data_IF_368790933211
#
_entry.id   IF_368790933211
#
_cell.length_a   1.000
_cell.length_b   1.000
_cell.length_c   1.000
_cell.angle_alpha   90.00
_cell.angle_beta   90.00
_cell.angle_gamma   90.00
#
_symmetry.space_group_name_H-M   'P 1'
#
loop_
_entity.id
_entity.type
_entity.pdbx_description
1 polymer ?
#
# COMPACT_ATOMS: atom_id res chain seq x y z
N UNK A 1 16.20 14.47 2.85
CA UNK A 1 14.98 13.63 3.24
C UNK A 1 14.71 12.52 3.11
N UNK A 2 14.45 11.09 3.73
CA UNK A 2 14.21 10.23 3.36
C UNK A 2 12.70 10.25 3.17
N UNK A 3 12.61 9.71 1.88
CA UNK A 3 11.53 9.36 1.30
C UNK A 3 10.89 7.93 1.50
N UNK A 4 10.36 7.56 2.43
CA UNK A 4 9.58 6.39 3.51
C UNK A 4 8.30 6.08 2.41
N UNK A 5 8.41 5.44 2.04
CA UNK A 5 7.33 4.81 0.71
C UNK A 5 7.02 3.22 1.67
N UNK A 6 5.73 3.14 1.86
CA UNK A 6 4.89 1.58 1.92
C UNK A 6 4.81 1.02 0.43
N UNK A 7 5.69 0.08 -0.14
CA UNK A 7 5.64 -0.40 -1.44
C UNK A 7 4.09 -1.65 -0.78
N UNK A 8 2.78 -2.11 -1.63
CA UNK A 8 1.92 -2.53 -1.05
C UNK A 8 1.80 -3.48 -2.62
N UNK A 9 1.73 -5.01 -2.59
CA UNK A 9 1.74 -5.74 -3.11
C UNK A 9 0.21 -6.62 -2.90
N UNK A 10 -0.83 -6.86 -2.92
CA UNK A 10 -2.41 -7.46 -3.36
C UNK A 10 -2.26 -8.52 -4.40
N UNK A 11 -2.35 -9.79 -3.57
CA UNK A 11 -2.83 -11.38 -3.98
C UNK A 11 -3.89 -11.75 -3.56
N UNK A 12 -4.04 -12.84 -4.69
CA UNK A 12 -5.91 -13.55 -4.58
C UNK A 12 -5.02 -14.89 -4.86
N UNK A 13 -5.72 -15.89 -3.97
CA UNK A 13 -5.84 -17.14 -4.70
C UNK A 13 -6.87 -17.55 -5.89
N UNK A 14 -6.01 -18.19 -6.91
CA UNK A 14 -6.76 -18.76 -7.64
C UNK A 14 -7.55 -20.01 -7.25
N UNK A 15 -9.21 -19.79 -7.19
CA UNK A 15 -10.17 -21.05 -6.49
C UNK A 15 -9.42 -22.62 -7.07
N UNK A 16 -9.57 -22.53 -8.55
CA UNK A 16 -8.78 -24.11 -9.13
C UNK A 16 -7.92 -24.32 -9.02
N UNK A 17 -6.99 -23.94 -8.60
CA UNK A 17 -4.97 -24.21 -8.31
C UNK A 17 -4.84 -23.99 -7.01
N UNK A 18 -5.57 -23.49 -6.49
CA UNK A 18 -4.93 -22.55 -4.56
C UNK A 18 -3.64 -21.97 -4.97
N UNK A 19 -3.64 -21.33 -6.14
CA UNK A 19 -2.14 -20.35 -6.82
C UNK A 19 -2.06 -19.02 -6.33
N UNK A 20 -1.36 -18.45 -5.54
CA UNK A 20 -1.29 -17.27 -5.00
C UNK A 20 -1.15 -16.09 -6.46
N UNK A 21 -1.93 -15.53 -6.83
CA UNK A 21 -1.70 -14.25 -8.24
C UNK A 21 -1.82 -13.34 -7.49
N UNK A 22 -0.94 -12.27 -8.25
CA UNK A 22 -1.03 -10.97 -8.24
C UNK A 22 -2.25 -10.28 -8.76
N UNK A 23 -2.66 -9.86 -7.56
CA UNK A 23 -4.06 -8.51 -8.22
C UNK A 23 -3.28 -7.31 -8.81
N UNK A 24 -2.51 -6.38 -7.93
CA UNK A 24 -1.61 -6.06 -8.37
C UNK A 24 -1.14 -5.04 -7.34
N UNK A 25 -0.59 -3.89 -7.89
CA UNK A 25 0.59 -3.13 -6.91
C UNK A 25 0.14 -1.73 -6.43
N UNK A 26 0.57 -1.29 -5.71
CA UNK A 26 0.26 0.18 -5.24
C UNK A 26 1.67 0.82 -4.78
N UNK A 27 1.79 2.36 -3.96
CA UNK A 27 2.82 2.62 -4.00
C UNK A 27 2.15 3.77 -2.64
N UNK A 28 2.40 4.42 -1.68
CA UNK A 28 2.42 4.89 -0.41
C UNK A 28 3.13 5.67 -0.17
N UNK A 29 2.91 7.03 -0.30
CA UNK A 29 4.13 7.88 0.55
C UNK A 29 3.51 7.82 2.08
N UNK A 30 4.39 7.43 2.74
CA UNK A 30 4.21 7.54 4.86
C UNK A 30 3.87 9.38 4.92
N UNK A 31 5.08 9.99 4.50
CA UNK A 31 5.08 11.19 4.85
C UNK A 31 5.35 12.00 3.95
N UNK A 32 4.65 13.30 3.85
CA UNK A 32 4.60 14.16 3.27
C UNK A 32 5.77 15.17 3.06
N UNK A 33 6.11 15.92 2.03
CA UNK A 33 7.77 16.89 1.96
C UNK A 33 8.12 17.63 2.85
N UNK A 34 7.07 17.45 3.99
CA UNK A 34 7.16 18.75 5.12
C UNK A 34 7.73 17.20 6.18
N UNK A 35 7.72 16.18 6.20
CA UNK A 35 7.53 15.33 7.16
C UNK A 35 6.55 14.57 7.71
N UNK A 36 5.51 14.95 7.53
CA UNK A 36 4.63 14.76 8.30
C UNK A 36 3.80 13.71 8.15
N UNK A 37 3.42 12.56 8.85
CA UNK A 37 2.49 11.42 8.73
C UNK A 37 1.52 11.41 7.69
N UNK A 38 1.22 11.20 6.46
CA UNK A 38 0.09 11.61 5.77
C UNK A 38 -1.20 10.71 6.29
N UNK A 39 -2.09 11.32 7.64
CA UNK A 39 -2.89 10.66 8.15
C UNK A 39 -4.08 10.35 7.57
N UNK A 40 -4.85 9.64 8.04
CA UNK A 40 -6.27 9.52 7.31
C UNK A 40 -6.84 7.93 6.72
N UNK A 41 -7.07 8.14 5.56
CA UNK A 41 -7.57 7.45 4.14
C UNK A 41 -6.89 7.25 3.08
N UNK A 42 -6.35 6.93 2.38
CA UNK A 42 -5.91 6.89 1.25
C UNK A 42 -6.54 5.71 0.26
N UNK A 43 -7.00 5.89 -1.00
CA UNK A 43 -7.34 5.63 -1.80
C UNK A 43 -6.96 5.29 -3.20
N UNK A 44 -5.66 4.26 -3.37
CA UNK A 44 -5.11 3.91 -4.19
C UNK A 44 -5.36 3.15 -5.18
N UNK A 45 -5.56 3.08 -6.38
CA UNK A 45 -5.67 2.15 -7.63
C UNK A 45 -4.71 1.47 -7.88
N UNK A 46 -4.86 0.20 -7.79
CA UNK A 46 -4.04 -1.06 -7.99
C UNK A 46 -3.80 -0.43 -9.72
N UNK A 47 -1.68 -1.04 -9.79
CA UNK A 47 -1.44 -1.24 -10.96
C UNK A 47 -0.46 -2.34 -11.16
N UNK A 48 -0.27 -2.79 -12.51
CA UNK A 48 -0.34 -4.18 -13.20
C UNK A 48 0.77 -4.45 -12.94
N UNK A 49 1.77 -3.68 -13.38
CA UNK A 49 3.25 -3.56 -13.26
C UNK A 49 4.04 -3.54 -11.66
N UNK A 50 5.13 -3.62 -11.86
CA UNK A 50 5.88 -3.85 -10.18
C UNK A 50 6.57 -2.20 -10.50
N UNK A 51 6.59 -1.00 -10.02
CA UNK A 51 7.25 -0.29 -9.61
C UNK A 51 8.83 0.11 -10.14
N UNK A 52 9.94 -0.94 -10.58
CA UNK A 52 10.95 -0.95 -10.68
C UNK A 52 11.23 0.20 -12.20
N UNK A 53 12.37 0.65 -11.54
CA UNK A 53 13.35 1.26 -12.15
C UNK A 53 14.49 0.49 -13.21
N UNK A 54 14.96 1.35 -14.34
CA UNK A 54 15.91 0.25 -14.71
C UNK A 54 17.48 -0.20 -13.83
N UNK A 55 17.89 0.49 -12.36
CA UNK A 55 18.13 0.12 -11.95
C UNK A 55 17.58 -1.13 -10.79
N UNK A 56 16.41 -1.33 -11.29
CA UNK A 56 15.90 -2.56 -10.03
C UNK A 56 15.62 -1.82 -8.65
N UNK A 57 15.13 -0.38 -8.68
CA UNK A 57 14.86 0.28 -7.50
C UNK A 57 13.61 0.73 -7.36
N UNK A 58 12.97 0.72 -6.21
CA UNK A 58 11.71 1.09 -6.52
C UNK A 58 11.62 2.32 -6.83
N UNK A 59 10.21 2.68 -7.88
CA UNK A 59 10.25 4.39 -8.16
C UNK A 59 8.51 4.19 -9.08
N UNK A 60 8.06 5.79 -8.20
CA UNK A 60 6.75 5.83 -8.09
C UNK A 60 6.20 6.58 -9.64
N UNK A 61 7.27 6.61 -10.35
CA UNK A 61 6.95 7.15 -11.74
C UNK A 61 6.69 6.03 -12.05
N UNK A 62 7.58 4.91 -12.49
CA UNK A 62 7.09 3.63 -13.11
C UNK A 62 6.40 3.16 -12.92
N UNK A 63 5.50 3.54 -11.54
CA UNK A 63 4.04 3.01 -11.38
C UNK A 63 3.14 3.63 -12.01
N UNK A 64 3.34 5.10 -11.74
CA UNK A 64 1.74 5.48 -12.15
C UNK A 64 2.08 5.80 -13.32
N UNK A 65 2.63 5.60 -14.37
CA UNK A 65 3.18 5.15 -15.87
C UNK A 65 2.47 3.92 -16.05
N UNK A 66 2.89 2.89 -15.44
CA UNK A 66 1.24 1.51 -15.42
C UNK A 66 0.04 1.68 -15.33
N UNK A 67 -0.40 0.77 -16.17
CA UNK A 67 -1.80 0.91 -16.47
C UNK A 67 -2.82 0.26 -15.41
N UNK A 68 -3.63 1.40 -14.86
CA UNK A 68 -4.62 0.88 -13.40
C UNK A 68 -5.00 -0.42 -14.04
N UNK A 69 -5.91 -1.40 -13.43
CA UNK A 69 -6.31 -2.32 -13.00
C UNK A 69 -7.67 -1.58 -12.96
N UNK A 70 -8.53 -2.15 -13.84
CA UNK A 70 -10.18 -1.65 -13.92
C UNK A 70 -10.55 -2.11 -12.35
N UNK A 71 -11.64 -1.30 -12.12
CA UNK A 71 -11.81 -1.56 -11.16
C UNK A 71 -11.77 -1.79 -9.72
N UNK A 72 -9.97 -2.01 -9.80
CA UNK A 72 -9.46 -2.31 -8.48
C UNK A 72 -8.91 -1.11 -7.65
N UNK A 73 -8.84 -0.70 -6.41
CA UNK A 73 -8.45 -0.27 -5.42
C UNK A 73 -8.78 -0.56 -4.40
N UNK A 74 -7.35 -0.23 -3.38
CA UNK A 74 -7.10 -0.24 -2.35
C UNK A 74 -7.39 0.87 -1.26
N UNK A 75 -7.72 0.25 0.45
CA UNK A 75 -8.14 2.08 0.75
C UNK A 75 -7.44 1.37 2.10
N UNK A 76 -6.09 2.27 2.46
CA UNK A 76 -5.04 2.36 3.57
C UNK A 76 -5.19 3.31 4.32
N UNK A 77 -5.45 2.87 5.92
CA UNK A 77 -5.79 3.76 6.37
C UNK A 77 -4.61 4.23 7.62
N UNK A 78 -3.27 4.85 7.40
CA UNK A 78 -2.55 5.40 8.10
C UNK A 78 -3.30 6.56 9.48
N UNK A 79 -3.02 5.35 10.64
CA UNK A 79 -3.65 5.78 12.27
C UNK A 79 -2.21 6.94 12.50
N UNK A 80 -2.58 7.69 13.29
CA UNK A 80 -1.36 8.90 13.85
C UNK A 80 -0.43 7.71 14.63
N UNK A 81 0.35 7.93 15.11
CA UNK A 81 1.15 6.79 16.12
C UNK A 81 0.61 7.11 17.44
N UNK A 82 -0.34 6.61 17.90
CA UNK A 82 -0.35 6.59 19.56
C UNK A 82 0.12 5.77 20.41
N UNK A 83 1.25 6.44 21.55
CA UNK A 83 1.99 5.86 22.31
C UNK A 83 1.45 5.46 23.21
N UNK A 84 0.26 5.08 22.82
CA UNK A 84 -1.02 4.07 23.89
C UNK A 84 -1.27 3.13 23.58
N UNK A 85 -0.75 2.17 24.39
CA UNK A 85 -0.66 0.65 24.40
C UNK A 85 -2.41 0.27 24.27
N UNK A 86 -2.81 -0.69 23.32
CA UNK A 86 -3.84 -1.04 23.26
C UNK A 86 -4.11 -2.09 23.97
N UNK A 87 -4.35 -1.75 25.47
CA UNK A 87 -4.68 -2.89 26.18
C UNK A 87 -5.90 -3.45 25.92
N UNK A 88 -6.34 -4.76 25.43
CA UNK A 88 -6.99 -5.34 24.66
C UNK A 88 -8.58 -5.07 25.60
N UNK A 89 -9.35 -4.36 25.24
CA UNK A 89 -10.34 -4.23 26.37
C UNK A 89 -11.30 -5.61 25.61
N UNK A 90 -10.90 -6.91 26.38
CA UNK A 90 -11.72 -7.48 26.60
C UNK A 90 -13.28 -7.12 27.78
N UNK A 91 -14.11 -7.14 27.05
CA UNK A 91 -15.56 -6.82 27.70
C UNK A 91 -15.25 -8.54 29.17
N UNK A 92 -15.24 -7.88 29.91
CA UNK A 92 -15.77 -8.65 31.00
C UNK A 92 -17.35 -8.60 31.34
N UNK A 93 -17.36 -9.83 30.86
CA UNK A 93 -19.19 -10.15 31.31
C UNK A 93 -18.81 -11.29 30.97
#
# INVERSE_FOLDING_TARGET
MTSSKAFIRVYTLLETSLRLVVVGNCLLRLFDDQGTLRKGGHQLRLRSRLPLDENGSISEETLLNASSIPAASILVRLLPYTEVSVQQYLPLV
#
